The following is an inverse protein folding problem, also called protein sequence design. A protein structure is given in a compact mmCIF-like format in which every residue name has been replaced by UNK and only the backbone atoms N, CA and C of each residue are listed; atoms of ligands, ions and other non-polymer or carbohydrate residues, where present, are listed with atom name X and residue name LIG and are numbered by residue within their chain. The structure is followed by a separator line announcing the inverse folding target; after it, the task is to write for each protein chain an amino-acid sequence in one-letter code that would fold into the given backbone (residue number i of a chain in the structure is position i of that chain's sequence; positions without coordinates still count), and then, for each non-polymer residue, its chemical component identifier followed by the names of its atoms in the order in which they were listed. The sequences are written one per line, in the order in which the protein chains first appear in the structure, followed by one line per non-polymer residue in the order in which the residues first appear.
data_IF_638116260870
#
_entry.id   IF_638116260870
#
_cell.length_a   1.000
_cell.length_b   1.000
_cell.length_c   1.000
_cell.angle_alpha   90.00
_cell.angle_beta   90.00
_cell.angle_gamma   90.00
#
_symmetry.space_group_name_H-M   'P 1'
#
loop_
_entity.id
_entity.type
_entity.pdbx_description
1 polymer ?
#
# COMPACT_ATOMS: atom_id res chain seq x y z
N UNK A 1 -0.52 -21.20 -31.04
CA UNK A 1 0.08 -20.40 -31.74
C UNK A 1 -0.82 -18.92 -30.95
N UNK A 2 0.01 -18.36 -30.91
CA UNK A 2 0.33 -16.64 -29.80
C UNK A 2 -0.04 -16.54 -28.76
N UNK A 3 0.73 -17.31 -27.69
CA UNK A 3 0.67 -17.21 -26.42
C UNK A 3 1.12 -15.94 -25.83
N UNK A 4 1.54 -14.94 -26.64
CA UNK A 4 1.94 -13.51 -26.09
C UNK A 4 0.45 -12.86 -26.91
N UNK A 5 -0.27 -12.50 -25.91
CA UNK A 5 -1.66 -11.60 -26.19
C UNK A 5 -0.91 -10.58 -25.89
N UNK A 6 -0.62 -9.31 -26.15
CA UNK A 6 -0.14 -8.16 -26.34
C UNK A 6 -0.93 -7.58 -24.53
N UNK A 7 0.46 -7.98 -23.42
CA UNK A 7 -0.53 -7.46 -21.74
C UNK A 7 0.38 -6.06 -22.33
N UNK A 8 -0.69 -5.06 -22.00
CA UNK A 8 -0.19 -3.53 -21.71
C UNK A 8 0.67 -3.85 -20.05
N UNK A 9 1.54 -3.02 -20.59
CA UNK A 9 2.00 -2.15 -19.39
C UNK A 9 1.17 -1.32 -18.34
N UNK A 10 1.04 -1.56 -17.01
CA UNK A 10 0.14 -0.78 -16.13
C UNK A 10 1.58 0.28 -15.54
N UNK A 11 1.65 1.37 -15.40
CA UNK A 11 2.40 2.26 -14.57
C UNK A 11 1.72 2.37 -13.35
N UNK A 12 2.46 2.18 -12.24
CA UNK A 12 2.35 2.52 -10.89
C UNK A 12 3.03 3.63 -10.38
N UNK A 13 2.11 5.06 -10.30
CA UNK A 13 2.33 6.39 -10.00
C UNK A 13 3.33 6.55 -8.32
N UNK A 14 4.04 5.66 -8.29
CA UNK A 14 4.77 6.35 -6.64
C UNK A 14 6.42 6.94 -7.00
N UNK A 15 6.34 7.48 -6.07
CA UNK A 15 8.08 8.01 -5.45
C UNK A 15 8.94 7.25 -4.94
N UNK A 16 8.02 5.95 -4.25
CA UNK A 16 8.70 4.72 -3.61
C UNK A 16 9.42 4.10 -4.37
N UNK A 17 10.40 3.39 -3.71
CA UNK A 17 10.75 2.09 -4.77
C UNK A 17 10.57 1.08 -3.70
N UNK A 18 10.33 1.05 -2.26
CA UNK A 18 9.87 0.05 -1.78
C UNK A 18 8.48 -0.13 -1.90
N UNK A 19 7.58 0.60 -2.25
CA UNK A 19 5.85 0.56 -2.89
C UNK A 19 5.86 -0.71 -4.15
N UNK A 20 7.19 0.14 -4.56
CA UNK A 20 7.17 -0.24 -6.27
C UNK A 20 7.45 -1.54 -6.28
N UNK A 21 8.93 -2.21 -5.40
CA UNK A 21 9.36 -3.61 -5.40
C UNK A 21 8.44 -4.27 -4.79
N UNK A 22 7.49 -4.53 -3.78
CA UNK A 22 6.48 -4.98 -3.78
C UNK A 22 5.44 -5.46 -4.83
N UNK A 23 4.67 -4.07 -5.28
CA UNK A 23 3.88 -4.32 -6.05
C UNK A 23 3.92 -5.08 -7.17
N UNK A 24 5.07 -4.80 -7.95
CA UNK A 24 5.55 -5.62 -9.22
C UNK A 24 5.77 -6.72 -8.71
N UNK A 25 6.01 -7.85 -7.65
CA UNK A 25 6.01 -8.84 -7.19
C UNK A 25 4.60 -9.75 -7.58
N UNK A 26 3.48 -8.81 -6.19
CA UNK A 26 2.45 -9.46 -6.36
C UNK A 26 1.74 -9.36 -7.69
N UNK A 27 1.94 -8.69 -8.87
CA UNK A 27 1.44 -8.23 -9.90
C UNK A 27 2.06 -8.99 -10.81
N UNK A 28 3.47 -9.40 -10.64
CA UNK A 28 3.89 -10.65 -12.07
C UNK A 28 3.43 -12.22 -11.50
N UNK A 29 2.85 -12.94 -10.11
CA UNK A 29 1.90 -13.64 -10.07
C UNK A 29 0.51 -13.78 -11.34
N UNK A 30 0.57 -12.82 -12.09
CA UNK A 30 -0.58 -12.61 -12.73
C UNK A 30 0.06 -12.12 -13.54
N UNK A 31 1.42 -12.31 -14.07
CA UNK A 31 1.72 -11.81 -15.32
C UNK A 31 1.63 -10.60 -15.82
N UNK A 32 1.20 -9.67 -15.18
CA UNK A 32 0.79 -8.17 -15.65
C UNK A 32 2.30 -7.23 -15.17
N UNK A 33 3.03 -6.92 -17.06
CA UNK A 33 4.01 -5.62 -16.38
C UNK A 33 3.35 -5.02 -15.78
N UNK A 34 4.69 -4.67 -15.13
CA UNK A 34 4.51 -3.14 -14.61
C UNK A 34 5.88 -2.42 -14.14
N UNK A 35 5.44 -1.15 -14.74
CA UNK A 35 6.66 0.12 -14.63
C UNK A 35 6.29 1.14 -13.51
N UNK A 36 7.53 1.50 -13.02
CA UNK A 36 7.35 2.76 -12.33
C UNK A 36 7.06 4.06 -12.88
N UNK A 37 6.16 4.53 -12.17
CA UNK A 37 6.42 6.17 -13.05
C UNK A 37 6.43 7.19 -12.06
N UNK A 38 7.29 8.19 -11.92
CA UNK A 38 7.68 8.83 -10.89
C UNK A 38 7.28 10.01 -11.39
N UNK A 39 5.96 10.50 -10.73
CA UNK A 39 5.44 11.78 -11.30
C UNK A 39 4.64 12.43 -9.98
N UNK A 40 4.35 13.21 -9.86
CA UNK A 40 3.95 14.35 -8.43
C UNK A 40 2.38 14.26 -9.09
N UNK A 41 1.38 13.59 -8.74
CA UNK A 41 0.12 13.87 -8.32
C UNK A 41 -0.75 14.52 -6.88
N UNK A 42 -1.62 15.00 -7.19
CA UNK A 42 -2.60 15.83 -6.23
C UNK A 42 -3.23 14.75 -4.94
N UNK A 43 -2.40 15.01 -3.78
CA UNK A 43 -2.52 14.36 -2.51
C UNK A 43 -3.46 15.49 -1.59
N UNK A 44 -5.20 14.92 -1.76
CA UNK A 44 -5.80 15.47 -1.27
C UNK A 44 -5.46 15.36 0.64
N UNK A 45 -5.95 16.08 1.82
CA UNK A 45 -6.39 15.65 3.10
C UNK A 45 -7.60 14.78 3.15
N UNK A 46 -7.40 13.41 3.47
CA UNK A 46 -8.98 12.89 3.75
C UNK A 46 -8.69 11.72 4.42
N UNK A 47 -9.75 11.33 5.47
CA UNK A 47 -9.74 10.03 6.41
C UNK A 47 -9.71 9.14 5.64
N UNK A 48 -10.49 9.07 4.63
CA UNK A 48 -10.45 7.95 4.18
C UNK A 48 -9.41 7.86 2.69
N UNK A 49 -8.50 6.52 2.57
CA UNK A 49 -7.45 6.38 1.74
C UNK A 49 -7.75 6.32 0.65
N UNK A 50 -9.18 5.64 -0.08
CA UNK A 50 -9.78 5.00 -1.06
C UNK A 50 -10.23 6.76 -1.87
N UNK A 51 -10.67 7.74 -1.33
CA UNK A 51 -10.63 9.08 -1.57
C UNK A 51 -8.81 9.76 -2.03
N UNK A 52 -8.38 9.62 -1.38
CA UNK A 52 -6.88 9.90 -1.62
C UNK A 52 -6.25 9.61 -2.54
N UNK A 53 -6.02 7.96 -2.88
CA UNK A 53 -6.28 7.13 -3.86
C UNK A 53 -6.97 7.22 -5.18
N UNK A 54 -8.75 7.38 -5.22
CA UNK A 54 -8.70 8.25 -6.12
C UNK A 54 -8.85 9.52 -6.88
N UNK A 55 -8.49 10.28 -6.14
CA UNK A 55 -8.29 11.73 -6.59
C UNK A 55 -6.81 11.41 -7.04
N UNK A 56 -5.87 11.29 -6.56
CA UNK A 56 -4.52 10.96 -7.28
C UNK A 56 -3.93 10.03 -8.50
N UNK A 57 -5.36 9.34 -8.12
CA UNK A 57 -5.13 8.20 -9.99
C UNK A 57 -5.84 9.30 -11.23
N UNK A 58 -6.83 9.49 -10.54
CA UNK A 58 -7.22 10.80 -11.52
C UNK A 58 -6.53 12.14 -12.11
N UNK A 59 -6.19 12.54 -10.99
CA UNK A 59 -4.48 13.79 -11.71
C UNK A 59 -3.90 12.94 -12.44
N UNK A 60 -3.06 11.86 -11.97
CA UNK A 60 -1.65 11.19 -12.22
C UNK A 60 -2.00 10.17 -14.09
N UNK A 61 -3.78 10.25 -14.18
CA UNK A 61 -4.12 9.46 -15.45
C UNK A 61 -3.96 11.07 -16.61
N UNK A 62 -4.46 12.14 -15.93
CA UNK A 62 -5.07 13.02 -16.72
C UNK A 62 -3.51 13.67 -17.11
N UNK A 63 -2.28 13.91 -16.30
CA UNK A 63 -1.14 14.44 -17.00
C UNK A 63 -0.76 13.70 -17.10
N UNK A 64 -0.47 12.22 -17.27
CA UNK A 64 0.62 11.13 -17.79
C UNK A 64 -0.12 10.81 -18.98
N UNK A 65 -1.33 11.04 -19.19
CA UNK A 65 -2.26 10.44 -20.59
C UNK A 65 -2.06 8.93 -20.94
N UNK A 66 -1.61 8.44 -19.84
CA UNK A 66 -1.52 6.70 -19.56
C UNK A 66 -2.55 6.36 -18.67
N UNK A 67 -2.81 5.04 -19.12
CA UNK A 67 -3.57 4.13 -17.72
C UNK A 67 -2.41 3.90 -16.42
N UNK A 68 -2.77 4.13 -15.48
CA UNK A 68 -2.00 4.18 -14.15
C UNK A 68 -2.67 3.45 -13.01
N UNK A 69 -2.18 3.18 -12.21
CA UNK A 69 -2.37 3.31 -10.72
C UNK A 69 -1.66 3.43 -9.59
N UNK A 70 -2.37 4.17 -8.64
CA UNK A 70 -2.02 4.71 -7.05
C UNK A 70 -2.22 3.73 -6.29
N UNK A 71 -1.20 3.63 -5.08
CA UNK A 71 -1.52 3.38 -4.04
C UNK A 71 -1.39 4.28 -2.52
N UNK A 72 -2.16 4.26 -1.62
CA UNK A 72 -1.78 4.85 -0.53
C UNK A 72 -2.54 4.11 0.41
N UNK A 73 -1.42 4.12 1.57
CA UNK A 73 -1.89 3.23 2.69
C UNK A 73 -1.65 4.07 4.23
N UNK A 74 -2.06 3.14 5.30
CA UNK A 74 -1.68 3.87 6.78
C UNK A 74 -1.65 2.78 7.56
N UNK A 75 -1.15 3.09 8.66
CA UNK A 75 -0.90 2.51 9.61
C UNK A 75 -2.25 3.08 10.75
N UNK A 76 -2.95 2.60 11.43
CA UNK A 76 -4.44 2.45 12.27
C UNK A 76 -3.99 1.93 13.20
N UNK A 77 -3.89 2.72 14.58
CA UNK A 77 -3.86 1.99 16.20
C UNK A 77 -4.74 2.73 16.78
N UNK A 78 -5.79 1.29 17.31
CA UNK A 78 -6.75 1.63 18.32
C UNK A 78 -6.69 2.45 19.38
N UNK A 79 -5.76 2.14 20.28
CA UNK A 79 -5.17 2.69 21.27
C UNK A 79 -5.42 4.74 21.16
N UNK A 80 -5.13 4.87 19.93
CA UNK A 80 -5.00 5.89 19.42
C UNK A 80 -6.03 6.55 18.02
N UNK A 81 -7.32 6.06 18.29
CA UNK A 81 -8.32 6.39 17.55
C UNK A 81 -7.98 6.14 16.07
N UNK A 82 -7.47 5.86 15.56
CA UNK A 82 -6.47 5.23 13.90
C UNK A 82 -5.45 6.01 13.53
N UNK A 83 -4.99 7.07 14.69
CA UNK A 83 -3.70 7.70 14.35
C UNK A 83 -2.33 6.42 14.17
N UNK A 84 -1.92 7.07 13.09
CA UNK A 84 -1.33 7.87 12.07
C UNK A 84 -2.51 7.81 11.00
N UNK A 85 -3.19 6.62 11.05
CA UNK A 85 -3.91 6.72 9.82
C UNK A 85 -3.77 7.58 8.19
N UNK A 86 -4.07 8.09 7.29
CA UNK A 86 -3.68 8.37 6.34
C UNK A 86 -2.88 9.05 6.56
N UNK A 87 -2.18 9.85 7.84
CA UNK A 87 -0.90 10.58 7.61
C UNK A 87 0.51 9.77 7.83
N UNK A 88 0.52 8.47 7.61
CA UNK A 88 1.46 7.63 8.13
C UNK A 88 2.62 8.21 7.55
N UNK A 89 3.02 8.64 6.67
CA UNK A 89 4.06 9.20 6.18
C UNK A 89 4.66 10.39 6.90
N UNK A 90 3.83 11.05 7.06
CA UNK A 90 4.29 12.06 7.69
C UNK A 90 4.37 12.10 9.24
N UNK A 91 3.83 11.64 9.97
CA UNK A 91 4.02 10.65 11.30
C UNK A 91 5.67 9.94 11.04
N UNK A 92 5.74 9.04 10.13
CA UNK A 92 7.10 8.37 10.25
C UNK A 92 8.08 9.39 9.96
N UNK A 93 8.14 10.56 8.95
CA UNK A 93 8.95 11.16 8.97
C UNK A 93 9.18 12.17 10.26
N UNK A 94 8.14 12.34 10.87
CA UNK A 94 8.76 13.54 12.26
C UNK A 94 8.68 12.79 13.24
N UNK A 95 8.18 11.55 13.66
CA UNK A 95 8.57 10.99 15.05
C UNK A 95 8.94 9.63 14.59
N UNK A 96 8.90 8.84 13.25
CA UNK A 96 9.45 7.89 13.84
C UNK A 96 8.16 6.22 14.35
N UNK A 97 9.23 5.49 14.49
CA UNK A 97 9.20 4.28 15.39
C UNK A 97 9.16 4.54 17.05
N UNK A 98 10.09 4.93 16.56
CA UNK A 98 10.33 5.09 18.52
C UNK A 98 9.34 6.18 18.79
N UNK A 99 8.59 7.17 18.29
CA UNK A 99 7.77 8.69 18.66
C UNK A 99 6.64 7.51 19.34
N UNK A 100 6.06 6.56 17.93
CA UNK A 100 5.15 5.90 18.50
C UNK A 100 5.34 4.55 19.52
N UNK A 101 6.48 4.19 19.62
CA UNK A 101 6.55 3.83 20.95
C UNK A 101 6.14 4.13 22.02
N UNK A 102 7.10 5.25 22.11
CA UNK A 102 7.00 6.25 23.13
C UNK A 102 5.57 6.40 23.68
N UNK A 103 4.77 7.19 22.54
CA UNK A 103 3.51 7.66 22.94
C UNK A 103 2.37 6.33 23.35
N UNK A 104 2.96 4.48 23.05
CA UNK A 104 2.27 3.59 23.50
C UNK A 104 2.69 3.36 24.71
N UNK A 105 3.65 3.63 25.30
CA UNK A 105 4.26 3.12 26.26
C UNK A 105 3.26 2.52 27.59
N UNK A 106 2.80 3.47 27.92
CA UNK A 106 1.70 3.20 28.99
C UNK A 106 0.29 2.62 28.71
N UNK A 107 0.32 2.18 27.11
CA UNK A 107 -0.87 1.91 26.22
C UNK A 107 -0.67 0.41 26.46
N UNK A 108 -2.39 -0.14 27.03
CA UNK A 108 -1.85 -1.72 27.35
C UNK A 108 -2.27 -2.67 26.36
N UNK A 109 -3.41 -1.91 25.40
CA UNK A 109 -3.83 -2.65 24.25
C UNK A 109 -3.20 -1.39 22.97
N UNK A 110 -2.58 -2.44 22.23
CA UNK A 110 -1.23 -2.73 21.12
C UNK A 110 -2.33 -2.89 19.59
N UNK A 111 -3.56 -2.81 19.72
CA UNK A 111 -3.92 -3.60 18.24
C UNK A 111 -3.98 -2.53 17.28
N UNK A 112 -3.70 -3.03 16.39
CA UNK A 112 -3.39 -2.06 15.07
C UNK A 112 -3.84 -2.91 13.70
N UNK A 113 -3.98 -1.91 12.39
CA UNK A 113 -4.39 -2.57 11.62
C UNK A 113 -3.24 -1.57 10.23
N UNK A 114 -2.98 -2.43 9.31
CA UNK A 114 -2.71 -1.61 8.12
C UNK A 114 -4.10 -1.57 6.60
N UNK A 115 -3.80 -0.68 6.97
CA UNK A 115 -4.88 -0.14 5.15
C UNK A 115 -4.25 0.01 3.96
N UNK A 116 -4.82 -0.32 3.05
CA UNK A 116 -4.20 -0.08 1.25
C UNK A 116 -5.34 0.34 0.77
N UNK A 117 -5.13 1.11 0.06
CA UNK A 117 -6.32 1.56 -1.24
C UNK A 117 -5.54 2.02 -2.46
N UNK A 118 -5.58 0.88 -3.34
CA UNK A 118 -4.95 0.85 -4.83
C UNK A 118 -6.36 1.48 -5.41
N UNK A 119 -5.84 2.45 -6.40
CA UNK A 119 -7.16 2.95 -7.39
C UNK A 119 -6.55 3.33 -8.92
N UNK A 120 -7.08 2.55 -9.69
CA UNK A 120 -7.09 3.03 -11.73
C UNK A 120 -7.51 3.48 -11.81
N UNK A 121 -6.94 4.26 -12.64
CA UNK A 121 -7.17 5.50 -13.62
C UNK A 121 -6.79 5.14 -15.37
N UNK A 122 -8.16 5.04 -16.04
CA UNK A 122 -7.51 5.35 -17.67
C UNK A 122 -8.14 6.44 -18.23
N UNK A 123 -7.36 7.31 -18.52
CA UNK A 123 -7.37 8.89 -19.25
C UNK A 123 -8.34 8.70 -20.42
N UNK A 124 -8.30 7.58 -21.23
CA UNK A 124 -9.61 6.89 -22.65
C UNK A 124 -10.54 6.95 -21.73
N UNK A 125 -10.52 6.57 -20.69
CA UNK A 125 -12.39 6.37 -19.88
C UNK A 125 -12.74 7.26 -19.35
N UNK A 126 -14.65 7.51 -19.27
CA UNK A 126 -14.94 8.81 -18.82
C UNK A 126 -15.88 8.08 -17.39
N UNK A 127 -15.00 7.15 -16.67
CA UNK A 127 -15.14 6.18 -15.36
C UNK A 127 -14.54 6.75 -14.53
N UNK A 128 -15.27 7.00 -13.65
CA UNK A 128 -14.55 6.86 -11.98
C UNK A 128 -13.31 5.72 -11.95
N UNK A 129 -12.32 6.55 -11.26
CA UNK A 129 -11.33 5.59 -10.88
C UNK A 129 -11.82 3.90 -10.15
N UNK A 130 -11.29 2.92 -10.52
CA UNK A 130 -11.94 1.67 -9.63
C UNK A 130 -10.57 1.16 -8.54
N UNK A 131 -11.35 1.15 -7.47
CA UNK A 131 -10.24 1.18 -6.27
C UNK A 131 -10.59 -0.51 -5.78
N UNK A 132 -9.69 -0.76 -5.15
CA UNK A 132 -9.26 -1.66 -4.53
C UNK A 132 -9.16 -2.07 -3.21
N UNK A 133 -9.14 -2.44 -1.80
CA UNK A 133 -8.85 -2.31 -0.80
C UNK A 133 -8.15 -3.28 -0.37
N UNK A 134 -7.12 -3.44 0.71
CA UNK A 134 -6.40 -4.54 1.36
C UNK A 134 -6.09 -3.91 2.96
N UNK A 135 -6.72 -5.16 4.12
CA UNK A 135 -6.11 -5.11 5.49
C UNK A 135 -5.85 -5.59 5.88
N UNK A 136 -4.73 -5.45 6.70
CA UNK A 136 -3.82 -6.72 7.68
C UNK A 136 -4.29 -6.05 9.37
N UNK A 137 -5.05 -6.94 10.32
CA UNK A 137 -4.75 -7.02 11.65
C UNK A 137 -3.68 -6.96 12.10
N UNK A 138 -3.31 -6.54 13.10
CA UNK A 138 -2.18 -7.25 14.39
C UNK A 138 -1.86 -6.17 15.30
N UNK A 139 -0.48 -5.88 16.04
CA UNK A 139 -0.42 -5.47 16.43
C UNK A 139 0.89 -4.51 16.83
N UNK A 140 1.25 -3.25 17.58
CA UNK A 140 2.19 -2.70 17.65
C UNK A 140 3.16 -3.16 18.78
N UNK A 141 4.68 -4.03 18.41
CA UNK A 141 5.10 -4.86 19.35
C UNK A 141 6.16 -3.26 20.51
N UNK A 142 6.32 -3.93 21.36
CA UNK A 142 7.29 -3.07 22.11
C UNK A 142 8.54 -2.57 21.70
N UNK A 143 9.10 -3.10 20.99
CA UNK A 143 10.60 -2.48 20.84
C UNK A 143 10.66 -2.78 19.06
N UNK A 144 11.57 -2.30 18.59
CA UNK A 144 12.16 -3.07 17.06
C UNK A 144 12.20 -3.96 16.72
N UNK A 145 12.22 -4.73 15.41
CA UNK A 145 12.79 -6.08 15.28
C UNK A 145 12.40 -6.14 13.67
N UNK A 146 13.84 -6.53 13.27
CA UNK A 146 14.26 -7.04 12.25
C UNK A 146 14.81 -5.83 11.30
N UNK A 147 15.19 -5.52 10.08
CA UNK A 147 16.22 -4.83 9.23
C UNK A 147 15.20 -4.24 7.69
N UNK A 148 14.31 -5.76 7.45
CA UNK A 148 13.83 -5.29 5.90
C UNK A 148 12.74 -4.46 5.86
N UNK A 149 12.04 -4.37 5.36
CA UNK A 149 11.18 -3.32 4.80
C UNK A 149 10.97 -1.81 4.93
N UNK A 150 9.84 -1.29 5.05
CA UNK A 150 10.06 0.21 5.35
C UNK A 150 9.04 0.78 6.01
N UNK A 151 9.23 1.75 6.91
CA UNK A 151 8.02 2.53 8.00
C UNK A 151 8.16 2.16 8.98
N UNK A 152 6.46 1.71 9.32
CA UNK A 152 6.53 0.91 10.64
C UNK A 152 6.77 -0.70 10.59
N UNK A 153 7.60 -1.18 9.78
CA UNK A 153 7.85 -2.67 9.34
C UNK A 153 8.38 -3.25 10.76
N UNK A 154 8.82 -2.54 11.10
CA UNK A 154 10.23 -2.98 12.52
C UNK A 154 8.73 -2.85 13.86
N UNK A 155 7.90 -2.74 13.97
CA UNK A 155 6.74 -2.22 15.09
C UNK A 155 5.89 -3.34 14.91
N UNK A 156 5.31 -3.21 14.00
CA UNK A 156 3.97 -4.36 12.84
C UNK A 156 4.15 -5.81 13.47
N UNK A 157 3.61 -6.17 14.13
CA UNK A 157 3.32 -7.96 14.08
C UNK A 157 2.05 -8.12 13.97
N UNK A 158 1.81 -8.60 12.02
CA UNK A 158 0.66 -9.12 11.68
C UNK A 158 0.22 -10.25 12.33
N UNK A 159 -1.33 -10.31 12.41
CA UNK A 159 -2.14 -11.88 12.67
C UNK A 159 -1.80 -12.71 11.97
N UNK A 160 -1.39 -13.82 12.00
CA UNK A 160 -0.63 -15.01 11.51
C UNK A 160 0.71 -14.99 11.00
N UNK A 161 1.29 -13.96 11.67
CA UNK A 161 2.41 -13.77 11.10
C UNK A 161 3.47 -14.46 12.21
N UNK A 162 3.07 -15.17 12.94
CA UNK A 162 3.93 -16.54 13.72
C UNK A 162 4.73 -14.97 14.40
N UNK A 163 4.64 -14.38 15.68
CA UNK A 163 5.14 -13.24 16.02
C UNK A 163 6.13 -13.09 16.15
N UNK A 164 6.68 -12.56 14.51
CA UNK A 164 7.54 -11.93 13.68
C UNK A 164 6.74 -10.49 13.18
N UNK A 165 7.90 -9.43 13.33
CA UNK A 165 7.18 -8.41 12.86
C UNK A 165 8.09 -7.53 11.02
N UNK A 166 6.67 -7.54 10.67
CA UNK A 166 7.17 -7.24 8.92
C UNK A 166 8.71 -6.93 8.58
N UNK A 167 9.47 -6.25 10.10
CA UNK A 167 10.36 -6.26 9.23
C UNK A 167 11.57 -7.56 9.49
N UNK A 168 11.36 -8.46 9.79
CA UNK A 168 11.58 -9.74 10.40
C UNK A 168 11.76 -10.85 8.99
N UNK A 169 11.04 -10.23 7.57
CA UNK A 169 9.66 -11.04 7.09
C UNK A 169 10.63 -10.46 5.64
N UNK A 170 10.93 -11.66 4.69
CA UNK A 170 11.19 -11.32 3.10
C UNK A 170 10.20 -10.88 2.80
N UNK A 171 10.18 -9.50 1.63
CA UNK A 171 9.52 -9.49 0.81
C UNK A 171 8.04 -10.52 0.56
N UNK A 172 8.50 -11.58 -0.25
CA UNK A 172 8.26 -12.82 -0.68
C UNK A 172 6.99 -13.20 0.99
N UNK A 173 7.63 -13.12 2.15
CA UNK A 173 7.08 -13.70 2.79
C UNK A 173 5.83 -12.21 3.49
N UNK A 174 6.03 -11.21 3.38
CA UNK A 174 5.48 -10.39 4.01
C UNK A 174 4.85 -10.12 3.12
N UNK A 175 4.57 -10.23 1.65
CA UNK A 175 3.30 -10.38 0.28
C UNK A 175 2.47 -11.12 0.66
N UNK A 176 2.42 -12.47 1.39
CA UNK A 176 1.59 -13.33 1.55
C UNK A 176 0.46 -12.74 2.25
N UNK A 177 0.50 -11.65 3.68
CA UNK A 177 -0.42 -11.19 4.78
C UNK A 177 -0.41 -9.54 4.62
N UNK A 178 0.29 -9.05 3.46
CA UNK A 178 0.21 -7.40 3.89
C UNK A 178 -0.84 -7.25 3.27
N UNK A 179 -1.45 -5.64 3.51
CA UNK A 179 -2.47 -5.37 3.34
C UNK A 179 -2.39 -4.81 1.86
N UNK A 180 -1.21 -4.58 0.95
CA UNK A 180 -0.96 -3.79 0.03
C UNK A 180 -0.58 -5.33 -1.18
N UNK A 181 -0.14 -6.48 -0.94
CA UNK A 181 -0.47 -7.32 -1.42
C UNK A 181 -2.05 -7.85 -1.28
N UNK A 182 -2.94 -7.82 -0.78
CA UNK A 182 -4.45 -7.87 -0.82
C UNK A 182 -4.89 -6.77 -1.64
N UNK A 183 -5.19 -5.72 -1.58
CA UNK A 183 -5.44 -5.07 -2.25
C UNK A 183 -4.56 -4.91 -3.64
N UNK A 184 -3.65 -5.46 -3.79
CA UNK A 184 -2.93 -5.41 -5.73
C UNK A 184 -3.36 -6.60 -6.36
N UNK A 185 -3.69 -7.93 -5.52
CA UNK A 185 -4.24 -8.83 -5.69
C UNK A 185 -5.78 -8.77 -6.65
N UNK A 186 -6.28 -8.23 -5.60
CA UNK A 186 -7.80 -7.96 -5.68
C UNK A 186 -7.95 -6.99 -7.59
N UNK A 187 -6.99 -6.05 -7.45
CA UNK A 187 -6.63 -5.22 -8.41
C UNK A 187 -6.05 -6.03 -9.98
N UNK A 188 -5.46 -7.16 -9.64
CA UNK A 188 -4.94 -7.75 -10.58
C UNK A 188 -6.03 -8.51 -11.57
N UNK A 189 -6.71 -9.09 -10.10
CA UNK A 189 -8.12 -10.28 -10.80
C UNK A 189 -8.68 -9.59 -11.35
N UNK A 190 -9.40 -8.17 -11.07
CA UNK A 190 -10.18 -7.32 -12.03
C UNK A 190 -9.09 -7.10 -13.73
N UNK A 191 -7.93 -6.76 -13.34
CA UNK A 191 -7.52 -5.84 -14.59
C UNK A 191 -7.27 -7.31 -15.48
N UNK A 192 -7.10 -8.52 -15.29
CA UNK A 192 -6.83 -9.68 -16.13
C UNK A 192 -8.36 -9.73 -17.20
N UNK A 193 -9.33 -8.99 -16.63
CA UNK A 193 -10.65 -9.19 -17.30
C UNK A 193 -10.97 -7.99 -18.28
N UNK A 194 -10.01 -7.07 -17.57
CA UNK A 194 -9.94 -5.29 -18.26
C UNK A 194 -9.46 -5.06 -19.54
N UNK A 195 -8.18 -6.02 -20.04
CA UNK A 195 -7.06 -5.92 -21.08
C UNK A 195 -7.22 -7.07 -21.96
#
# INVERSE_FOLDING_TARGET
MSLFKNRKVVFFVTGNVHKFNEARRVLAEYKIPTAMLNLESIEIQDDNLENIARTSATDAAKKSNLPVFVEDAGLFIKALNGFPGPYSSYVYRTLGTKGILKILENEKTRDAYFLSAVAFSNPQEQSEPKTFQGRIEGKIIREEKGTQGFGYDPIFEPLGGNGKAFAEMTTVEKNKYSHRAQALRKFAKWYEGYI
#
